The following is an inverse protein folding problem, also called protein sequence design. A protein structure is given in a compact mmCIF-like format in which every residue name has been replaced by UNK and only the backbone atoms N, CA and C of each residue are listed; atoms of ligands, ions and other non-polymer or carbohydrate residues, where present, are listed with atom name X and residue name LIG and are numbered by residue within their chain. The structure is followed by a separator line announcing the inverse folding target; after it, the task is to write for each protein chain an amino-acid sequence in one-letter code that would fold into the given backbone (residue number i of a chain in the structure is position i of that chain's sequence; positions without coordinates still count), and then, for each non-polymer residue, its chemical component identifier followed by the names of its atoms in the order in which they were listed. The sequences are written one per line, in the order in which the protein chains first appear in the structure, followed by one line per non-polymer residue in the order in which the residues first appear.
data_IF_711650366711
#
_entry.id   IF_711650366711
#
_cell.length_a   1.000
_cell.length_b   1.000
_cell.length_c   1.000
_cell.angle_alpha   90.00
_cell.angle_beta   90.00
_cell.angle_gamma   90.00
#
_symmetry.space_group_name_H-M   'P 1'
#
loop_
_entity.id
_entity.type
_entity.pdbx_description
1 polymer ?
#
# COMPACT_ATOMS: atom_id res chain seq x y z
N UNK A 1 2.86 -37.02 3.95
CA UNK A 1 3.51 -36.44 5.12
C UNK A 1 4.63 -35.55 3.96
N UNK A 2 4.36 -34.33 3.62
CA UNK A 2 5.20 -33.41 2.76
C UNK A 2 5.90 -32.64 3.89
N UNK A 3 7.42 -32.64 4.26
CA UNK A 3 8.35 -32.49 4.67
C UNK A 3 8.04 -30.89 4.92
N UNK A 4 7.98 -30.39 6.22
CA UNK A 4 8.12 -29.55 6.65
C UNK A 4 9.73 -28.19 6.42
N UNK A 5 9.21 -27.57 5.69
CA UNK A 5 10.45 -26.67 4.84
C UNK A 5 11.06 -26.08 6.83
N UNK A 6 12.34 -26.79 6.63
CA UNK A 6 13.11 -26.01 7.72
C UNK A 6 13.24 -24.47 7.72
N UNK A 7 12.74 -23.60 7.95
CA UNK A 7 12.71 -22.29 8.07
C UNK A 7 13.27 -22.32 9.59
N UNK A 8 14.04 -21.29 9.69
CA UNK A 8 15.18 -20.29 10.74
C UNK A 8 14.41 -19.88 11.84
N UNK A 9 13.30 -19.67 11.26
CA UNK A 9 12.36 -18.61 12.26
C UNK A 9 10.83 -18.64 11.32
N UNK A 10 9.69 -18.63 12.03
CA UNK A 10 8.70 -18.01 11.86
C UNK A 10 8.64 -17.00 10.90
N UNK A 11 7.71 -17.46 9.49
CA UNK A 11 7.27 -16.36 8.77
C UNK A 11 6.10 -15.58 8.80
N UNK A 12 6.08 -14.33 9.21
CA UNK A 12 4.66 -13.70 9.11
C UNK A 12 3.44 -13.92 8.34
N UNK A 13 2.40 -13.95 9.01
CA UNK A 13 1.61 -14.34 7.68
C UNK A 13 1.59 -13.30 6.98
N UNK A 14 0.80 -13.16 5.61
CA UNK A 14 0.55 -12.02 5.06
C UNK A 14 -0.35 -11.20 5.12
N UNK A 15 -0.36 -10.00 5.13
CA UNK A 15 -0.86 -8.82 5.45
C UNK A 15 -2.63 -8.70 4.69
N UNK A 16 -3.97 -9.16 5.50
CA UNK A 16 -4.87 -9.38 4.45
C UNK A 16 -5.66 -8.17 4.62
N UNK A 17 -6.49 -8.21 3.64
CA UNK A 17 -7.78 -7.19 3.60
C UNK A 17 -9.36 -7.58 3.82
N UNK A 18 -9.87 -7.33 4.71
CA UNK A 18 -11.83 -8.33 4.34
C UNK A 18 -12.13 -8.06 2.86
N UNK A 19 -13.10 -8.76 2.71
CA UNK A 19 -13.46 -8.97 1.49
C UNK A 19 -14.92 -8.80 1.86
N UNK A 20 -15.61 -7.73 1.07
CA UNK A 20 -17.41 -7.42 1.37
C UNK A 20 -18.12 -9.13 1.17
N UNK A 21 -18.70 -8.71 2.01
CA UNK A 21 -19.90 -9.88 2.14
C UNK A 21 -19.12 -11.60 1.78
N UNK A 22 -18.00 -11.82 2.44
CA UNK A 22 -16.89 -12.99 2.98
C UNK A 22 -16.71 -12.94 4.32
N UNK A 23 -16.85 -14.08 4.76
CA UNK A 23 -16.19 -14.48 5.90
C UNK A 23 -14.10 -14.70 5.68
N UNK A 24 -13.88 -14.50 4.05
CA UNK A 24 -12.83 -15.03 4.19
C UNK A 24 -12.10 -13.23 4.23
N UNK A 25 -10.79 -13.32 3.86
CA UNK A 25 -9.54 -12.22 3.63
C UNK A 25 -8.86 -12.65 2.48
N UNK A 26 -8.44 -11.14 1.62
CA UNK A 26 -7.93 -11.23 0.50
C UNK A 26 -6.12 -10.80 1.33
N UNK A 27 -5.27 -12.49 1.28
CA UNK A 27 -3.41 -11.82 1.38
C UNK A 27 -3.24 -10.74 0.22
N UNK A 28 -2.46 -9.77 0.52
CA UNK A 28 -1.78 -8.92 -0.26
C UNK A 28 -0.29 -9.18 -0.30
N UNK A 29 0.02 -9.50 -1.30
CA UNK A 29 1.68 -9.80 -2.08
C UNK A 29 2.06 -8.37 -2.18
N UNK A 30 1.81 -7.76 -3.14
CA UNK A 30 2.67 -6.00 -3.90
C UNK A 30 1.55 -5.22 -3.61
N UNK A 31 1.82 -4.08 -3.26
CA UNK A 31 0.70 -2.90 -3.15
C UNK A 31 1.46 -1.39 -4.67
N UNK A 32 1.30 -1.52 -5.31
CA UNK A 32 1.58 -0.28 -6.93
C UNK A 32 0.86 0.52 -6.87
N UNK A 33 1.63 1.66 -6.80
CA UNK A 33 0.52 3.20 -6.34
C UNK A 33 1.11 3.95 -7.80
N UNK A 34 0.32 4.74 -8.15
CA UNK A 34 0.75 5.69 -9.60
C UNK A 34 0.66 6.95 -9.22
N UNK A 35 1.67 7.80 -9.16
CA UNK A 35 1.55 9.09 -8.95
C UNK A 35 0.80 10.31 -10.17
N UNK A 36 0.79 11.04 -9.90
CA UNK A 36 -0.03 12.09 -10.57
C UNK A 36 -0.93 11.62 -11.77
N UNK A 37 -1.89 10.57 -11.43
CA UNK A 37 -3.12 10.12 -12.08
C UNK A 37 -4.10 10.77 -12.33
N UNK A 38 -4.38 11.47 -11.47
CA UNK A 38 -5.36 13.07 -11.83
C UNK A 38 -5.17 14.27 -12.27
N UNK A 39 -5.34 14.95 -13.50
CA UNK A 39 -5.33 16.02 -14.22
C UNK A 39 -4.72 16.96 -13.55
N UNK A 40 -6.22 17.09 -12.52
CA UNK A 40 -6.51 18.58 -11.97
C UNK A 40 -5.31 18.53 -10.78
N UNK A 41 -4.96 17.68 -9.80
CA UNK A 41 -4.28 16.91 -8.72
C UNK A 41 -2.60 17.40 -9.40
N UNK A 42 -2.42 16.66 -10.64
CA UNK A 42 -1.08 16.80 -11.02
C UNK A 42 -0.47 18.84 -11.26
N UNK A 43 -1.34 19.23 -11.87
CA UNK A 43 -1.47 21.13 -11.57
C UNK A 43 -1.45 21.74 -10.64
N UNK A 44 -1.89 21.20 -9.60
CA UNK A 44 -1.36 21.78 -8.30
C UNK A 44 -0.14 21.51 -7.49
N UNK A 45 0.53 20.18 -8.14
CA UNK A 45 1.97 19.87 -7.30
C UNK A 45 2.50 20.39 -8.71
N UNK A 46 1.83 21.48 -9.39
CA UNK A 46 3.25 22.25 -10.44
C UNK A 46 3.88 21.64 -11.49
N UNK A 47 2.94 20.24 -12.06
CA UNK A 47 3.04 19.46 -13.25
C UNK A 47 2.86 19.47 -14.12
N UNK A 48 2.54 18.97 -15.23
CA UNK A 48 1.78 18.06 -16.54
C UNK A 48 1.92 16.93 -16.39
N UNK A 49 1.33 15.57 -16.43
CA UNK A 49 1.28 14.64 -16.43
C UNK A 49 1.74 14.46 -17.64
N UNK A 50 2.80 13.72 -17.96
CA UNK A 50 3.22 13.22 -19.16
C UNK A 50 2.26 11.77 -19.42
N UNK A 51 1.23 11.71 -20.01
CA UNK A 51 0.73 10.43 -20.27
C UNK A 51 0.98 9.32 -20.82
N UNK A 52 1.91 9.70 -21.34
CA UNK A 52 3.06 8.30 -22.24
C UNK A 52 4.15 7.38 -21.02
N UNK A 53 4.46 8.32 -20.23
CA UNK A 53 5.19 8.03 -19.18
C UNK A 53 4.47 7.93 -17.27
N UNK A 54 3.58 6.92 -16.80
CA UNK A 54 2.81 7.21 -15.81
C UNK A 54 4.22 6.46 -14.91
N UNK A 55 4.21 7.47 -13.42
CA UNK A 55 4.95 7.11 -12.58
C UNK A 55 4.69 5.91 -11.26
N UNK A 56 5.12 4.49 -11.73
CA UNK A 56 4.88 4.30 -10.59
C UNK A 56 6.08 3.76 -9.23
N UNK A 57 5.66 4.06 -8.34
CA UNK A 57 5.91 3.47 -6.76
C UNK A 57 5.50 2.51 -6.52
N UNK A 58 6.15 1.83 -4.88
CA UNK A 58 5.28 0.89 -4.23
C UNK A 58 5.49 1.43 -2.52
N UNK A 59 4.31 0.46 -2.13
CA UNK A 59 4.39 0.18 -0.45
C UNK A 59 5.00 -1.23 -0.18
N UNK A 60 5.44 -1.74 1.10
CA UNK A 60 5.32 -2.53 1.21
C UNK A 60 3.79 -3.38 1.80
N UNK A 61 3.64 -4.79 1.82
CA UNK A 61 2.14 -5.00 1.54
C UNK A 61 2.00 -4.60 3.97
N UNK A 62 3.21 -4.71 4.96
CA UNK A 62 3.01 -4.00 5.93
C UNK A 62 2.85 -3.03 6.12
N UNK A 63 2.74 -2.50 5.21
CA UNK A 63 2.64 -0.78 5.15
C UNK A 63 1.03 -0.55 4.71
N UNK A 64 0.03 -1.61 4.45
CA UNK A 64 -1.39 -1.46 4.77
C UNK A 64 -2.30 -1.36 6.40
N UNK A 65 -2.87 -0.49 6.27
CA UNK A 65 -3.44 -0.17 7.83
C UNK A 65 -5.14 -0.13 7.04
N UNK A 66 -6.23 -0.53 8.02
CA UNK A 66 -7.33 -0.80 7.75
C UNK A 66 -8.05 0.42 8.06
N UNK A 67 -9.18 0.88 6.95
CA UNK A 67 -10.14 2.04 7.05
C UNK A 67 -10.42 1.82 8.25
N UNK A 68 -10.80 3.68 9.13
CA UNK A 68 -10.87 3.67 10.42
C UNK A 68 -10.15 3.21 11.43
N UNK A 69 -8.45 3.12 11.11
CA UNK A 69 -7.61 2.63 12.05
C UNK A 69 -6.80 3.80 12.39
N UNK A 70 -6.29 3.83 13.88
CA UNK A 70 -5.60 5.31 14.09
C UNK A 70 -4.21 4.91 13.26
N UNK A 71 -3.76 5.89 12.81
CA UNK A 71 -2.47 5.87 12.42
C UNK A 71 -1.28 6.58 13.19
N UNK A 72 -0.10 6.13 13.43
CA UNK A 72 0.52 7.16 14.42
C UNK A 72 1.78 8.06 13.01
N UNK A 73 1.56 8.96 13.92
CA UNK A 73 2.33 10.16 12.60
C UNK A 73 3.88 9.77 12.66
N UNK A 74 4.58 9.63 11.26
CA UNK A 74 5.64 9.16 11.22
C UNK A 74 6.81 10.19 11.98
N UNK A 75 7.61 9.02 12.45
CA UNK A 75 9.21 10.30 13.39
C UNK A 75 10.00 11.24 12.67
N UNK A 76 9.46 11.33 11.15
CA UNK A 76 10.35 11.94 9.88
C UNK A 76 10.46 12.73 9.57
N UNK A 77 8.60 13.36 9.39
CA UNK A 77 8.42 14.64 9.18
C UNK A 77 7.34 15.54 9.51
N UNK A 78 7.33 16.52 9.47
CA UNK A 78 6.45 17.65 9.76
C UNK A 78 5.55 18.16 9.28
N UNK A 79 5.62 18.01 8.11
CA UNK A 79 4.43 17.41 6.93
C UNK A 79 3.63 16.27 6.61
N UNK A 80 2.73 15.68 6.93
CA UNK A 80 2.05 14.38 7.03
C UNK A 80 1.10 14.31 5.78
N UNK A 81 1.14 14.52 4.20
CA UNK A 81 0.17 14.76 3.41
C UNK A 81 -0.80 13.16 3.42
N UNK A 82 -2.16 13.74 3.01
CA UNK A 82 -3.03 12.36 2.42
C UNK A 82 -3.09 12.77 1.24
N UNK A 83 -3.44 11.68 0.18
CA UNK A 83 -3.88 11.46 -1.01
C UNK A 83 -5.16 10.39 -1.00
N UNK A 84 -6.25 10.73 -1.73
CA UNK A 84 -7.57 10.05 -1.66
C UNK A 84 -7.80 8.89 -2.84
#
# INVERSE_FOLDING_TARGET
MTASEFVLFDIPSAPCVPVAGEAGRYPVRRIFCIGKNYADHAREMGGEPDKSYPIYFTKPASAIVLSGATIPYPPRTSDFHYEM
#
